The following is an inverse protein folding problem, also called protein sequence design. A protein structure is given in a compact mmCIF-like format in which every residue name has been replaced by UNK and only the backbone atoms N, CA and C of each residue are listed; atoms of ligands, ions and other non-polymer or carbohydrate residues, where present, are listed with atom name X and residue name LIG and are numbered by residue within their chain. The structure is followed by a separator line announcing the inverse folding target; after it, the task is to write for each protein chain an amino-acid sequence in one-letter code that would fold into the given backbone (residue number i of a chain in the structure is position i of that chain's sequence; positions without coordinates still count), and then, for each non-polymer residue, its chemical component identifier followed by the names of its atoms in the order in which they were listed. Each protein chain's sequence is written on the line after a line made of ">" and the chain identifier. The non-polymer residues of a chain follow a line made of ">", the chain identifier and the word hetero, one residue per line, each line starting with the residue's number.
data_IF_220396014907
#
_entry.id   IF_220396014907
#
_cell.length_a   1.000
_cell.length_b   1.000
_cell.length_c   1.000
_cell.angle_alpha   90.00
_cell.angle_beta   90.00
_cell.angle_gamma   90.00
#
_symmetry.space_group_name_H-M   'P 1'
#
loop_
_entity.id
_entity.type
_entity.pdbx_description
1 polymer ?
#
# COMPACT_ATOMS: atom_id res chain seq x y z
N UNK A 1 6.41 29.52 17.75
CA UNK A 1 6.20 28.17 18.16
C UNK A 1 7.32 27.28 17.17
N UNK A 2 8.14 27.00 17.54
CA UNK A 2 8.55 26.28 16.70
C UNK A 2 8.51 24.56 16.38
N UNK A 3 7.91 24.44 15.11
CA UNK A 3 7.80 23.56 14.05
C UNK A 3 9.21 22.55 14.32
N UNK A 4 9.27 21.88 15.37
CA UNK A 4 10.05 21.02 15.18
C UNK A 4 9.83 19.73 14.63
N UNK A 5 10.55 19.25 13.66
CA UNK A 5 10.15 17.85 12.82
C UNK A 5 9.66 16.86 13.34
N UNK A 6 8.11 16.67 12.76
CA UNK A 6 6.75 15.40 13.13
C UNK A 6 7.64 13.90 12.57
N UNK A 7 9.19 13.88 12.05
CA UNK A 7 9.08 12.83 11.55
C UNK A 7 10.76 12.86 11.46
N UNK A 8 10.89 11.91 13.19
CA UNK A 8 11.99 10.94 14.02
C UNK A 8 12.34 10.05 12.89
N UNK A 9 13.16 9.96 12.02
CA UNK A 9 14.16 8.45 11.91
C UNK A 9 13.28 7.80 10.48
N UNK A 10 11.98 7.06 10.56
CA UNK A 10 11.98 6.02 10.00
C UNK A 10 10.68 6.63 9.23
N UNK A 11 9.67 7.48 9.79
CA UNK A 11 8.73 8.30 9.23
C UNK A 11 8.80 9.46 7.60
N UNK A 12 10.54 9.25 7.27
CA UNK A 12 10.59 9.92 6.49
C UNK A 12 10.36 9.53 4.87
N UNK A 13 10.03 8.53 4.53
CA UNK A 13 9.95 7.48 3.17
C UNK A 13 9.18 6.58 3.17
N UNK A 14 7.99 7.17 1.73
CA UNK A 14 7.19 5.67 1.50
C UNK A 14 8.34 4.69 0.86
N UNK A 15 8.11 3.74 0.58
CA UNK A 15 8.29 2.74 -0.12
C UNK A 15 7.30 1.73 -1.22
N UNK A 16 7.68 1.29 -2.54
CA UNK A 16 6.66 1.04 -2.96
C UNK A 16 8.19 -0.24 -3.82
N UNK A 17 7.27 -1.66 -3.90
CA UNK A 17 7.96 -2.80 -4.13
C UNK A 17 7.32 -3.30 -5.45
N UNK A 18 8.03 -3.35 -6.29
CA UNK A 18 8.00 -3.98 -7.75
C UNK A 18 8.63 -5.03 -8.63
N UNK A 19 8.07 -5.24 -9.45
CA UNK A 19 8.99 -6.61 -10.52
C UNK A 19 9.77 -5.72 -11.46
N UNK A 20 11.07 -5.80 -11.75
CA UNK A 20 11.55 -5.35 -12.56
C UNK A 20 11.24 -5.26 -13.49
N UNK A 21 10.80 -6.24 -14.48
CA UNK A 21 10.31 -6.25 -15.70
C UNK A 21 9.19 -5.63 -15.73
N UNK A 22 8.33 -4.99 -14.64
CA UNK A 22 6.90 -4.40 -14.94
C UNK A 22 6.81 -3.47 -14.77
N UNK A 23 7.88 -2.90 -14.13
CA UNK A 23 8.15 -1.50 -14.00
C UNK A 23 7.25 -1.29 -12.46
N UNK A 24 6.99 0.21 -11.77
CA UNK A 24 6.37 0.56 -10.59
C UNK A 24 4.94 0.63 -10.99
N UNK A 25 4.10 1.12 -9.84
CA UNK A 25 2.86 1.42 -9.62
C UNK A 25 1.51 0.69 -11.10
N UNK A 26 1.88 -0.41 -11.70
CA UNK A 26 0.95 -1.44 -11.50
C UNK A 26 0.11 -1.86 -11.09
N UNK A 27 -1.49 -1.27 -11.30
CA UNK A 27 -2.31 -1.15 -10.54
C UNK A 27 -3.55 -1.98 -10.89
N UNK A 28 -3.88 -3.96 -10.64
CA UNK A 28 -4.99 -4.26 -10.69
C UNK A 28 -6.32 -3.14 -10.69
N UNK A 29 -6.75 -2.63 -9.86
CA UNK A 29 -8.03 -1.72 -9.68
C UNK A 29 -7.96 -0.67 -10.52
N UNK A 30 -7.29 -0.12 -11.34
CA UNK A 30 -6.67 0.96 -12.78
C UNK A 30 -7.68 -0.09 -13.60
N UNK A 31 -7.80 -1.59 -14.03
CA UNK A 31 -8.42 -1.79 -15.20
C UNK A 31 -9.69 -2.32 -14.41
N UNK A 32 -10.55 -2.60 -16.17
CA UNK A 32 -11.45 -3.27 -15.71
C UNK A 32 -11.63 -4.78 -15.18
N UNK A 33 -12.47 -5.13 -14.36
CA UNK A 33 -12.89 -6.52 -13.63
C UNK A 33 -12.31 -7.81 -14.57
N UNK A 34 -12.72 -7.61 -16.09
CA UNK A 34 -12.48 -8.87 -17.31
C UNK A 34 -10.83 -8.79 -17.45
N UNK A 35 -10.42 -7.08 -17.45
CA UNK A 35 -8.62 -7.26 -17.48
C UNK A 35 -7.93 -7.50 -16.51
N UNK A 36 -8.65 -7.17 -15.29
CA UNK A 36 -7.96 -7.87 -13.99
C UNK A 36 -7.97 -9.44 -13.59
N UNK A 37 -8.93 -9.96 -14.15
CA UNK A 37 -8.92 -11.20 -13.97
C UNK A 37 -8.16 -12.12 -15.28
N UNK A 38 -8.54 -11.43 -16.48
CA UNK A 38 -7.02 -11.97 -17.23
C UNK A 38 -5.79 -11.76 -17.23
N UNK A 39 -5.50 -11.22 -16.44
CA UNK A 39 -3.91 -10.55 -15.46
C UNK A 39 -3.85 -11.41 -14.39
N UNK A 40 -4.83 -12.06 -13.55
CA UNK A 40 -4.60 -12.87 -12.67
C UNK A 40 -4.62 -14.03 -13.08
N UNK A 41 -5.23 -14.84 -14.39
CA UNK A 41 -5.20 -15.99 -14.74
C UNK A 41 -4.19 -16.21 -15.29
N UNK A 42 -3.27 -15.14 -16.04
CA UNK A 42 -1.78 -15.51 -16.61
C UNK A 42 -0.29 -15.23 -14.89
N UNK A 43 -0.77 -14.73 -14.21
CA UNK A 43 -0.33 -14.67 -12.80
C UNK A 43 -0.25 -15.91 -12.13
N UNK A 44 -1.37 -16.37 -12.26
CA UNK A 44 -1.52 -18.00 -11.73
C UNK A 44 -0.81 -19.01 -12.04
N UNK A 45 -0.60 -19.18 -13.60
CA UNK A 45 0.31 -19.82 -14.56
C UNK A 45 1.83 -20.16 -13.88
N UNK A 46 2.46 -18.71 -13.92
CA UNK A 46 3.47 -18.31 -12.65
C UNK A 46 3.52 -18.84 -11.80
N UNK A 47 3.81 -19.54 -11.40
CA UNK A 47 3.75 -20.39 -9.76
C UNK A 47 4.90 -19.77 -8.88
N UNK A 48 5.78 -18.88 -9.58
CA UNK A 48 7.16 -18.25 -8.36
C UNK A 48 6.87 -17.42 -8.11
N UNK A 49 5.52 -16.98 -8.05
CA UNK A 49 4.95 -15.45 -7.68
C UNK A 49 4.09 -15.35 -6.59
N UNK A 50 3.84 -14.59 -5.72
CA UNK A 50 3.17 -15.36 -4.11
C UNK A 50 1.78 -14.35 -4.86
N UNK A 51 1.72 -13.89 -5.90
CA UNK A 51 0.18 -13.63 -6.49
C UNK A 51 -0.45 -14.90 -6.87
N UNK A 52 0.13 -15.91 -7.10
CA UNK A 52 -0.65 -16.54 -7.55
C UNK A 52 -1.49 -17.85 -6.83
N UNK A 53 -1.08 -17.00 -5.69
CA UNK A 53 -1.98 -18.21 -4.48
C UNK A 53 -3.17 -17.13 -3.89
N UNK A 54 -3.86 -16.48 -4.71
CA UNK A 54 -5.28 -15.23 -4.78
C UNK A 54 -6.20 -16.41 -5.23
N UNK A 55 -7.22 -16.30 -4.23
CA UNK A 55 -8.60 -16.86 -4.34
C UNK A 55 -9.48 -16.36 -5.55
N UNK A 56 -10.62 -16.44 -6.17
CA UNK A 56 -11.43 -16.01 -7.27
C UNK A 56 -11.79 -14.79 -7.07
N UNK A 57 -12.57 -14.63 -5.74
CA UNK A 57 -13.41 -13.47 -5.48
C UNK A 57 -12.33 -12.15 -4.94
N UNK A 58 -10.96 -12.29 -5.20
CA UNK A 58 -9.58 -11.44 -4.62
C UNK A 58 -10.43 -10.31 -5.15
N UNK A 59 -10.71 -9.77 -6.64
CA UNK A 59 -10.67 -8.73 -7.15
C UNK A 59 -12.22 -7.95 -6.59
N UNK A 60 -13.07 -9.15 -6.19
CA UNK A 60 -14.41 -8.30 -5.77
C UNK A 60 -13.86 -7.31 -4.04
N UNK A 61 -13.41 -8.56 -3.81
CA UNK A 61 -12.90 -8.18 -2.17
C UNK A 61 -12.16 -7.17 -1.98
N UNK A 62 -11.62 -6.51 -2.97
CA UNK A 62 -9.98 -5.68 -3.35
C UNK A 62 -10.97 -4.31 -3.49
N UNK A 63 -11.74 -4.38 -4.00
CA UNK A 63 -12.64 -3.41 -4.88
C UNK A 63 -13.37 -2.76 -3.94
N UNK A 64 -13.88 -3.47 -3.49
CA UNK A 64 -15.30 -3.46 -1.79
C UNK A 64 -14.01 -2.89 -0.75
N UNK A 65 -13.05 -3.46 -0.27
CA UNK A 65 -11.99 -3.04 0.51
C UNK A 65 -11.54 -1.50 0.49
N UNK A 66 -11.42 -1.28 -0.84
CA UNK A 66 -10.94 0.59 -1.43
C UNK A 66 -11.68 1.30 -0.91
N UNK A 67 -12.90 0.78 -1.03
CA UNK A 67 -14.26 1.66 -1.61
C UNK A 67 -14.57 2.15 -0.21
N UNK A 68 -14.17 0.96 0.80
CA UNK A 68 -14.82 1.25 2.61
C UNK A 68 -13.40 2.54 2.68
N UNK A 69 -12.24 1.85 2.72
CA UNK A 69 -11.05 2.73 3.07
C UNK A 69 -10.83 3.97 2.50
N UNK A 70 -11.12 3.93 1.26
CA UNK A 70 -11.67 5.41 0.79
C UNK A 70 -12.79 6.33 1.42
N UNK A 71 -13.78 5.78 1.49
CA UNK A 71 -14.94 6.01 2.16
C UNK A 71 -14.77 7.00 3.81
N UNK A 72 -13.82 5.74 4.28
CA UNK A 72 -13.27 6.22 5.65
C UNK A 72 -12.39 7.39 5.94
N UNK A 73 -11.72 7.48 4.95
CA UNK A 73 -10.83 8.22 4.97
C UNK A 73 -11.45 10.25 4.73
N UNK A 74 -12.41 10.01 3.30
CA UNK A 74 -12.76 11.00 3.23
C UNK A 74 -13.60 11.20 4.65
N UNK A 75 -14.04 10.84 5.20
CA UNK A 75 -14.94 11.12 6.54
C UNK A 75 -14.39 11.91 7.58
N UNK A 76 -13.09 11.42 7.66
CA UNK A 76 -11.73 11.92 8.46
C UNK A 76 -11.12 13.44 7.75
N UNK A 77 -12.11 13.62 6.67
CA UNK A 77 -10.88 14.79 5.98
C UNK A 77 -10.72 14.88 5.14
N UNK A 78 -9.56 13.55 4.70
CA UNK A 78 -8.88 13.38 3.48
C UNK A 78 -9.49 13.71 2.49
N UNK A 79 -8.51 14.06 1.46
CA UNK A 79 -9.09 14.05 -0.33
C UNK A 79 -8.61 13.21 -1.25
N UNK A 80 -9.52 12.27 -1.59
CA UNK A 80 -8.96 11.01 -2.35
C UNK A 80 -9.46 11.32 -3.95
N UNK A 81 -8.62 11.93 -4.73
CA UNK A 81 -8.67 12.38 -6.01
C UNK A 81 -9.50 11.26 -7.06
N UNK A 82 -8.40 10.04 -6.79
CA UNK A 82 -8.92 8.72 -7.43
C UNK A 82 -9.75 8.01 -7.00
N UNK A 83 -10.39 7.12 -7.18
CA UNK A 83 -10.87 5.83 -7.50
C UNK A 83 -10.54 4.81 -6.23
N UNK A 84 -9.39 4.43 -7.07
CA UNK A 84 -8.11 3.25 -6.05
C UNK A 84 -7.12 3.98 -5.76
N UNK A 85 -6.04 3.39 -4.64
CA UNK A 85 -4.88 3.63 -4.48
C UNK A 85 -3.93 3.35 -4.95
N UNK A 86 -2.63 4.11 -4.95
CA UNK A 86 -1.86 3.58 -5.01
C UNK A 86 -0.92 2.94 -3.54
N UNK A 87 -0.37 1.82 -3.53
CA UNK A 87 0.19 1.23 -2.28
C UNK A 87 1.54 1.37 -2.12
N UNK A 88 1.91 1.80 -1.53
CA UNK A 88 3.37 1.50 -0.90
C UNK A 88 3.19 1.38 0.91
N UNK A 89 4.81 1.46 1.75
CA UNK A 89 4.83 1.02 2.91
C UNK A 89 5.19 2.37 3.23
N UNK A 90 5.43 2.57 4.38
CA UNK A 90 6.01 3.72 5.68
C UNK A 90 7.25 2.75 6.11
N UNK A 91 8.23 3.51 5.81
CA UNK A 91 9.25 2.67 6.25
C UNK A 91 9.82 1.30 5.44
N UNK A 92 10.67 0.84 5.27
CA UNK A 92 11.26 -0.81 4.68
C UNK A 92 10.65 -1.42 5.13
N UNK A 93 9.91 -2.74 4.06
CA UNK A 93 9.39 -4.20 4.37
C UNK A 93 10.23 -5.37 3.45
N UNK A 94 11.31 -5.22 3.53
CA UNK A 94 12.23 -6.58 2.48
C UNK A 94 11.05 -7.87 2.67
N UNK A 95 10.55 -8.24 3.20
CA UNK A 95 9.29 -9.48 3.22
C UNK A 95 8.60 -8.61 2.13
N UNK A 96 8.18 -7.98 1.89
CA UNK A 96 7.63 -7.52 0.42
C UNK A 96 8.34 -7.65 -0.93
N UNK A 97 9.75 -6.98 -0.56
CA UNK A 97 10.40 -7.14 -2.08
C UNK A 97 10.29 -9.12 -2.79
N UNK A 98 10.34 -9.83 -1.58
CA UNK A 98 10.67 -11.02 -1.64
C UNK A 98 9.44 -11.65 -2.22
N UNK A 99 8.49 -10.96 -2.47
CA UNK A 99 7.20 -11.58 -3.26
C UNK A 99 7.27 -11.39 -4.97
N UNK A 100 8.87 -10.84 -5.49
CA UNK A 100 8.87 -11.01 -6.48
C UNK A 100 10.22 -11.74 -6.87
N UNK A 101 10.04 -11.68 -8.31
CA UNK A 101 11.54 -12.76 -8.84
C UNK A 101 12.60 -11.61 -8.69
N UNK A 102 12.60 -10.58 -9.03
CA UNK A 102 13.60 -9.59 -9.61
C UNK A 102 12.57 -8.36 -8.64
N UNK A 103 12.92 -8.67 -7.74
CA UNK A 103 12.00 -7.14 -6.70
C UNK A 103 13.12 -6.04 -6.61
N UNK A 104 12.33 -4.86 -7.02
CA UNK A 104 12.63 -3.74 -6.62
C UNK A 104 12.43 -2.45 -5.74
N UNK A 105 12.75 -1.49 -5.31
CA UNK A 105 11.94 -0.75 -4.80
C UNK A 105 12.02 0.31 -5.38
N UNK A 106 10.98 1.10 -4.52
CA UNK A 106 11.36 3.04 -4.85
C UNK A 106 11.39 3.54 -3.47
N UNK A 107 11.90 3.96 -3.18
CA UNK A 107 11.74 5.37 -2.49
C UNK A 107 11.62 6.84 -2.22
N UNK A 108 10.64 7.02 -2.01
CA UNK A 108 9.91 8.63 -1.94
C UNK A 108 10.08 9.25 -0.81
N UNK A 109 10.44 10.33 -0.26
CA UNK A 109 10.16 11.34 0.66
C UNK A 109 8.80 11.51 0.73
N UNK A 110 8.45 11.27 1.94
CA UNK A 110 6.76 11.65 2.69
C UNK A 110 6.48 12.93 2.36
N UNK A 111 7.64 13.78 2.29
CA UNK A 111 7.08 15.32 2.16
C UNK A 111 7.05 15.36 1.06
N UNK A 112 7.08 14.64 -0.27
CA UNK A 112 6.58 14.53 -1.31
C UNK A 112 5.17 14.91 -1.57
N UNK A 113 4.20 14.01 -0.98
CA UNK A 113 3.08 13.83 -1.28
C UNK A 113 2.47 14.96 -0.01
N UNK A 114 1.36 15.15 -0.42
CA UNK A 114 -0.30 15.76 0.26
C UNK A 114 -0.56 14.92 1.39
N UNK A 115 -0.30 15.40 2.67
CA UNK A 115 -0.73 14.35 4.05
C UNK A 115 -2.42 14.08 3.21
N UNK A 116 -3.06 14.78 2.84
CA UNK A 116 -4.89 15.14 2.63
C UNK A 116 -4.77 13.90 1.57
N UNK A 117 -3.77 13.39 1.01
CA UNK A 117 -3.97 12.69 -0.35
C UNK A 117 -3.52 10.62 0.52
N UNK A 118 -3.30 11.14 1.78
CA UNK A 118 -2.55 9.61 2.55
C UNK A 118 -3.43 8.89 3.13
N UNK A 119 -3.77 8.04 3.16
CA UNK A 119 -4.63 6.91 4.45
C UNK A 119 -3.41 6.31 4.76
N UNK A 120 -3.50 5.84 5.67
CA UNK A 120 -2.86 4.50 6.39
C UNK A 120 -3.53 3.32 7.48
N UNK A 121 -3.20 2.29 7.10
CA UNK A 121 -3.66 1.42 8.26
C UNK A 121 -2.43 0.52 8.82
N UNK A 122 -2.65 0.30 10.07
CA UNK A 122 -1.58 -0.70 10.61
C UNK A 122 -1.65 -1.92 10.12
N UNK A 123 -0.87 -2.30 8.85
CA UNK A 123 -0.91 -3.39 8.40
C UNK A 123 -1.16 -3.50 7.27
N UNK A 124 -1.40 -4.57 6.34
CA UNK A 124 -1.87 -4.88 5.13
C UNK A 124 -3.66 -4.37 4.86
N UNK A 125 -4.01 -3.91 4.17
CA UNK A 125 -5.64 -3.23 4.12
C UNK A 125 -6.24 -4.39 4.38
N UNK A 126 -6.28 -5.72 3.50
CA UNK A 126 -6.89 -6.78 4.24
C UNK A 126 -7.21 -7.67 5.26
N UNK A 127 -6.05 -8.01 5.76
CA UNK A 127 -6.51 -8.38 6.98
C UNK A 127 -7.02 -7.19 8.22
N UNK A 128 -6.75 -5.93 7.63
CA UNK A 128 -6.94 -4.87 8.72
C UNK A 128 -8.60 -4.83 9.03
N UNK A 129 -9.06 -4.66 7.55
CA UNK A 129 -10.39 -4.72 7.26
C UNK A 129 -11.33 -6.17 7.64
N UNK A 130 -10.14 -7.29 7.76
CA UNK A 130 -11.04 -8.73 7.52
C UNK A 130 -10.68 -9.51 8.68
N UNK A 131 -9.44 -9.86 9.30
CA UNK A 131 -9.05 -10.19 10.59
C UNK A 131 -9.80 -9.65 11.59
N UNK A 132 -10.45 -10.89 12.24
CA UNK A 132 -11.24 -10.10 13.97
C UNK A 132 -10.58 -11.16 14.78
N UNK A 133 -9.72 -10.13 15.42
CA UNK A 133 -8.55 -10.65 16.37
C UNK A 133 -9.05 -9.46 17.47
N UNK A 134 -9.57 -8.64 17.64
CA UNK A 134 -10.49 -7.75 18.66
C UNK A 134 -9.53 -6.54 19.01
N UNK A 135 -8.21 -7.05 18.12
CA UNK A 135 -7.18 -5.78 18.37
C UNK A 135 -7.69 -4.67 17.65
N UNK A 136 -7.51 -3.21 18.85
CA UNK A 136 -8.03 -2.08 18.38
C UNK A 136 -7.92 -1.26 16.98
N UNK A 137 -6.66 -1.24 16.46
CA UNK A 137 -6.67 -1.03 15.18
C UNK A 137 -7.43 -1.60 13.42
N UNK A 138 -7.92 -2.57 13.96
CA UNK A 138 -8.67 -3.25 13.14
C UNK A 138 -9.66 -2.50 12.67
N UNK A 139 -10.44 -2.95 11.34
CA UNK A 139 -11.08 -1.90 10.95
C UNK A 139 -11.00 -0.57 10.43
N UNK A 140 -9.63 -0.51 10.62
CA UNK A 140 -9.62 1.44 10.91
C UNK A 140 -8.73 2.02 9.56
N UNK A 141 -8.59 3.29 9.18
CA UNK A 141 -7.85 3.53 7.99
C UNK A 141 -7.51 5.22 9.36
N UNK A 142 -6.52 5.86 8.97
CA UNK A 142 -5.78 6.34 9.53
C UNK A 142 -5.12 7.88 8.52
N UNK A 143 -5.82 9.11 9.45
CA UNK A 143 -4.48 9.81 8.46
C UNK A 143 -3.09 9.96 9.45
N UNK A 144 -1.88 10.98 8.38
CA UNK A 144 -0.66 10.90 8.86
C UNK A 144 -1.01 11.34 10.41
N UNK A 145 -1.61 11.92 11.07
CA UNK A 145 -2.01 12.24 12.41
C UNK A 145 -1.88 11.24 13.26
N UNK A 146 -3.13 10.55 12.99
CA UNK A 146 -3.49 9.16 13.53
C UNK A 146 -2.46 8.12 13.62
N UNK A 147 -1.76 8.10 12.27
CA UNK A 147 -1.01 6.94 12.60
C UNK A 147 0.17 6.91 13.28
N UNK A 148 0.71 8.17 13.15
CA UNK A 148 1.60 8.76 14.07
C UNK A 148 1.84 8.13 15.96
N UNK A 149 0.44 8.36 16.37
CA UNK A 149 -0.30 7.41 17.75
C UNK A 149 -0.32 6.45 17.63
N UNK A 150 -0.71 5.73 16.59
CA UNK A 150 -1.30 4.55 16.58
C UNK A 150 0.68 3.47 16.83
N UNK A 151 1.54 4.14 16.00
CA UNK A 151 2.89 3.61 16.15
C UNK A 151 3.30 4.02 17.46
N UNK A 152 3.17 5.02 18.23
CA UNK A 152 3.72 5.34 18.86
C UNK A 152 3.14 4.66 20.54
N UNK A 153 2.08 3.88 20.18
CA UNK A 153 0.98 3.01 21.16
C UNK A 153 1.40 1.79 21.38
N UNK A 154 1.78 0.90 19.96
CA UNK A 154 2.05 -0.31 19.57
C UNK A 154 2.64 -0.95 18.58
N UNK A 155 4.17 0.55 18.13
CA UNK A 155 5.24 0.16 17.76
C UNK A 155 5.13 0.18 16.27
N UNK A 156 6.21 -0.28 15.55
CA UNK A 156 6.05 -0.98 14.58
C UNK A 156 6.09 -1.66 13.92
N UNK A 157 4.88 -2.24 12.97
CA UNK A 157 5.02 -4.12 12.83
C UNK A 157 6.29 -4.94 12.11
N UNK A 158 6.89 -3.79 11.18
CA UNK A 158 8.13 -4.15 10.72
C UNK A 158 9.41 -4.34 12.07
N UNK A 159 9.35 -3.83 13.05
CA UNK A 159 10.37 -3.98 14.11
C UNK A 159 9.86 -5.35 15.01
N UNK A 160 8.28 -5.30 15.34
CA UNK A 160 8.03 -6.21 16.48
C UNK A 160 7.09 -7.54 15.63
N UNK A 161 7.35 -7.47 14.66
CA UNK A 161 6.26 -8.73 13.97
C UNK A 161 7.24 -8.90 12.69
N UNK A 162 8.32 -8.56 12.61
CA UNK A 162 8.94 -8.57 10.89
C UNK A 162 8.85 -9.85 10.21
N UNK A 163 8.81 -11.20 11.26
CA UNK A 163 8.75 -12.20 10.42
C UNK A 163 7.38 -12.88 10.87
N UNK A 164 6.22 -12.49 11.03
CA UNK A 164 4.63 -12.14 11.31
C UNK A 164 4.26 -13.72 12.07
N UNK A 165 5.27 -13.67 12.76
CA UNK A 165 4.99 -15.06 14.57
C UNK A 165 3.11 -14.47 14.82
N UNK A 166 3.19 -12.83 15.26
CA UNK A 166 2.50 -12.54 16.10
C UNK A 166 1.25 -11.75 15.59
N UNK A 167 0.77 -12.18 14.31
CA UNK A 167 -0.32 -11.35 13.44
C UNK A 167 0.07 -11.02 12.09
N UNK A 168 -1.00 -10.60 11.42
CA UNK A 168 -0.99 -10.37 10.07
C UNK A 168 -0.09 -9.48 9.56
N UNK A 169 0.18 -8.65 10.58
CA UNK A 169 1.02 -7.13 10.19
C UNK A 169 2.03 -7.25 10.50
N UNK A 170 3.21 -6.99 9.47
CA UNK A 170 4.59 -6.83 9.27
C UNK A 170 4.54 -5.76 8.74
N UNK A 171 3.70 -4.89 8.40
CA UNK A 171 4.15 -3.47 7.96
C UNK A 171 3.03 -2.25 8.37
N UNK A 172 3.37 -1.08 8.00
CA UNK A 172 2.27 -0.01 7.84
C UNK A 172 2.20 0.13 6.45
N UNK A 173 1.16 0.27 5.86
CA UNK A 173 0.87 0.37 4.78
C UNK A 173 -0.21 1.67 4.43
N UNK A 174 0.48 2.46 3.40
CA UNK A 174 0.16 3.66 2.85
C UNK A 174 -0.80 3.66 1.88
N UNK A 175 -1.99 3.99 1.67
CA UNK A 175 -2.80 4.24 0.46
C UNK A 175 -2.79 5.53 -0.19
N UNK A 176 -2.34 5.74 -1.84
CA UNK A 176 -1.77 7.16 -1.68
C UNK A 176 -3.23 7.61 -2.99
N UNK A 177 -3.81 7.71 -2.60
CA UNK A 177 -4.83 8.87 -3.17
C UNK A 177 -5.02 9.93 -4.28
N UNK A 178 -4.07 10.38 -5.19
CA UNK A 178 -3.66 10.97 -6.00
C UNK A 178 -2.56 10.45 -6.81
N UNK A 179 -2.22 11.32 -7.89
CA UNK A 179 -1.09 10.83 -8.78
C UNK A 179 -0.02 11.72 -8.63
N UNK A 180 -0.27 13.07 -8.13
CA UNK A 180 0.50 13.83 -8.14
C UNK A 180 2.31 13.67 -7.90
N UNK A 181 2.29 13.61 -6.18
CA UNK A 181 4.12 12.52 -6.56
C UNK A 181 4.58 11.58 -6.71
N UNK A 182 3.62 10.78 -7.49
CA UNK A 182 4.51 9.82 -8.42
C UNK A 182 4.18 9.39 -9.75
N UNK A 183 3.42 11.07 -10.60
CA UNK A 183 3.29 10.74 -11.96
C UNK A 183 4.30 10.57 -12.68
N UNK A 184 5.62 10.93 -12.36
CA UNK A 184 6.70 10.70 -13.35
C UNK A 184 7.05 9.54 -13.17
N UNK A 185 7.10 8.36 -12.23
CA UNK A 185 6.84 7.11 -12.41
C UNK A 185 5.73 6.04 -13.22
N UNK A 186 4.95 6.92 -13.61
CA UNK A 186 3.95 6.72 -14.42
C UNK A 186 4.63 6.97 -15.73
N UNK A 187 4.68 7.84 -16.04
CA UNK A 187 4.90 8.12 -17.60
C UNK A 187 6.66 8.25 -18.27
N UNK A 188 7.50 7.20 -17.20
CA UNK A 188 8.66 6.86 -17.54
C UNK A 188 8.56 5.71 -18.27
N UNK A 189 7.21 4.84 -18.50
CA UNK A 189 6.60 3.95 -18.84
C UNK A 189 6.42 4.09 -20.32
N UNK A 190 5.77 4.81 -21.28
CA UNK A 190 5.49 5.12 -21.84
C UNK A 190 6.75 5.10 -23.25
N UNK A 191 7.93 5.75 -22.93
CA UNK A 191 9.28 5.69 -23.65
C UNK A 191 9.71 4.55 -24.05
N UNK A 192 9.58 3.34 -23.01
CA UNK A 192 10.13 1.84 -23.52
C UNK A 192 9.15 1.03 -24.41
N UNK A 193 8.19 1.51 -24.91
CA UNK A 193 7.42 0.61 -26.24
C UNK A 193 7.41 1.47 -27.31
N UNK A 194 8.73 2.35 -27.80
CA UNK A 194 8.78 2.71 -28.94
C UNK A 194 9.79 1.48 -29.71
N UNK A 195 9.73 0.46 -30.22
CA UNK A 195 10.21 -0.14 -31.21
C UNK A 195 8.94 -0.67 -32.15
#
# INVERSE_FOLDING_TARGET
>A
MNSKSVFNGQLRYLFHYYESKTGPFKNLSALTISEAQHIMKDLKKDKAVFASKRAEDYLQIRFDLEQRARAAFIQKGGKATKQYPHYMTLGPCNWLKEWYVEGKELKIPIEAFNPKSLSFTYGDLFPTMRYNDGKPYRGNVYTLFEIQEIIQRYGWPQEWNHDGAQGPERYIEVQIWDDDAIQHYLVAQHKLTGI
#
